data_IF_007939613032
#
_entry.id   IF_007939613032
#
_cell.length_a   1.000
_cell.length_b   1.000
_cell.length_c   1.000
_cell.angle_alpha   90.00
_cell.angle_beta   90.00
_cell.angle_gamma   90.00
#
_symmetry.space_group_name_H-M   'P 1'
#
loop_
_entity.id
_entity.type
_entity.pdbx_description
1 polymer ?
#
# COMPACT_ATOMS: atom_id res chain seq x y z
N UNK A 1 12.71 21.17 -18.74
CA UNK A 1 12.39 20.70 -17.19
C UNK A 1 13.24 20.41 -16.38
N UNK A 2 13.52 21.24 -15.07
CA UNK A 2 14.28 21.00 -14.13
C UNK A 2 14.15 19.79 -13.73
N UNK A 3 15.44 19.38 -13.30
CA UNK A 3 15.03 17.78 -12.29
C UNK A 3 14.55 18.05 -10.95
N UNK A 4 14.69 19.20 -10.03
CA UNK A 4 13.82 19.16 -9.19
C UNK A 4 12.63 19.20 -9.63
N UNK A 5 12.01 20.43 -10.68
CA UNK A 5 10.61 20.37 -10.73
C UNK A 5 9.51 18.37 -11.50
N UNK A 6 10.92 18.11 -11.63
CA UNK A 6 10.56 16.36 -11.94
C UNK A 6 9.88 16.04 -10.73
N UNK A 7 11.24 15.93 -9.99
CA UNK A 7 10.95 15.26 -8.27
C UNK A 7 9.35 15.77 -7.82
N UNK A 8 9.13 17.12 -7.87
CA UNK A 8 7.84 17.52 -7.54
C UNK A 8 6.87 17.68 -8.16
N UNK A 9 6.88 17.34 -9.22
CA UNK A 9 5.65 16.96 -10.07
C UNK A 9 5.29 14.91 -9.90
N UNK A 10 6.46 14.03 -9.50
CA UNK A 10 6.22 12.78 -9.10
C UNK A 10 5.55 12.38 -8.22
N UNK A 11 6.48 13.20 -6.96
CA UNK A 11 5.40 13.23 -5.45
C UNK A 11 4.16 13.77 -5.44
N UNK A 12 3.75 15.06 -6.35
CA UNK A 12 2.39 15.61 -6.57
C UNK A 12 1.91 14.42 -6.83
N UNK A 13 1.77 13.67 -7.86
CA UNK A 13 1.30 12.42 -8.43
C UNK A 13 0.68 11.34 -7.74
N UNK A 14 2.27 10.72 -7.02
CA UNK A 14 2.09 9.97 -6.31
C UNK A 14 0.95 10.68 -5.16
N UNK A 15 0.93 11.49 -4.67
CA UNK A 15 -0.05 11.70 -3.53
C UNK A 15 -1.60 12.06 -4.31
N UNK A 16 -1.87 12.35 -4.94
CA UNK A 16 -3.35 12.25 -5.91
C UNK A 16 -3.09 10.84 -5.84
N UNK A 17 -2.63 10.30 -6.05
CA UNK A 17 -3.17 8.64 -7.17
C UNK A 17 -3.12 8.14 -5.04
N UNK A 18 -2.46 8.10 -4.48
CA UNK A 18 -2.30 7.77 -2.96
C UNK A 18 -3.99 8.11 -2.68
N UNK A 19 -4.39 9.21 -2.34
CA UNK A 19 -5.07 9.28 -2.12
C UNK A 19 -6.95 9.14 -3.03
N UNK A 20 -6.78 9.12 -4.09
CA UNK A 20 -7.62 8.34 -4.87
C UNK A 20 -7.91 7.31 -4.49
N UNK A 21 -6.68 6.37 -4.62
CA UNK A 21 -6.64 4.83 -3.84
C UNK A 21 -7.40 4.65 -2.86
N UNK A 22 -7.36 5.51 -1.56
CA UNK A 22 -7.31 5.35 0.00
C UNK A 22 -9.22 5.35 0.02
N UNK A 23 -9.58 6.89 -1.00
CA UNK A 23 -10.90 6.61 -0.98
C UNK A 23 -11.70 6.03 -1.49
N UNK A 24 -11.18 5.41 -2.47
CA UNK A 24 -11.56 4.41 -3.40
C UNK A 24 -12.27 3.02 -2.54
N UNK A 25 -11.65 2.97 -1.76
CA UNK A 25 -11.66 1.42 -0.99
C UNK A 25 -11.46 -0.16 -1.60
N UNK A 26 -10.67 0.18 -2.41
CA UNK A 26 -10.52 -1.30 -3.78
C UNK A 26 -10.01 -2.28 -2.70
N UNK A 27 -8.80 -1.49 -1.67
CA UNK A 27 -8.20 -2.84 -0.88
C UNK A 27 -8.82 -3.21 0.31
N UNK A 28 -9.95 -2.50 0.74
CA UNK A 28 -10.39 -2.97 1.68
C UNK A 28 -10.90 -4.24 2.03
N UNK A 29 -11.74 -5.09 0.85
CA UNK A 29 -11.86 -6.43 1.32
C UNK A 29 -10.68 -7.08 1.30
N UNK A 30 -9.37 -7.14 0.62
CA UNK A 30 -8.52 -7.82 0.28
C UNK A 30 -7.73 -7.20 2.12
N UNK A 31 -7.05 -6.03 2.70
CA UNK A 31 -7.26 -6.27 3.55
C UNK A 31 -7.68 -6.64 5.03
N UNK A 32 -9.27 -6.64 4.92
CA UNK A 32 -9.82 -7.47 5.96
C UNK A 32 -9.74 -8.92 5.71
N UNK A 33 -9.27 -9.51 4.91
CA UNK A 33 -9.08 -10.93 4.74
C UNK A 33 -7.45 -11.29 5.22
N UNK A 34 -6.94 -10.15 5.18
CA UNK A 34 -5.18 -10.59 5.14
C UNK A 34 -4.70 -9.95 7.11
N UNK A 35 -5.77 -9.40 7.49
CA UNK A 35 -5.22 -9.31 8.99
C UNK A 35 -5.32 -10.48 9.63
N UNK A 36 -5.93 -11.44 9.52
CA UNK A 36 -5.55 -12.74 10.46
C UNK A 36 -4.41 -13.14 9.89
N UNK A 37 -3.98 -13.45 9.09
CA UNK A 37 -3.50 -14.54 8.40
C UNK A 37 -1.82 -13.42 9.02
N UNK A 38 -2.08 -12.29 8.30
CA UNK A 38 -0.81 -11.71 9.08
C UNK A 38 -0.43 -11.38 10.47
N UNK A 39 -1.47 -11.58 11.46
CA UNK A 39 -1.59 -11.46 12.40
C UNK A 39 -0.76 -12.74 13.37
N UNK A 40 -1.08 -13.65 12.41
CA UNK A 40 -0.67 -15.35 12.66
C UNK A 40 0.55 -15.63 12.69
N UNK A 41 1.61 -14.99 11.18
CA UNK A 41 2.97 -14.97 10.68
C UNK A 41 3.44 -13.95 11.70
N UNK A 42 2.66 -12.76 12.22
CA UNK A 42 3.71 -11.60 13.01
C UNK A 42 4.08 -12.82 14.20
N UNK A 43 2.80 -13.14 15.01
CA UNK A 43 2.82 -14.16 16.38
C UNK A 43 4.27 -14.91 15.77
N UNK A 44 3.73 -16.07 15.07
CA UNK A 44 4.77 -17.00 15.17
C UNK A 44 5.77 -16.62 14.72
N UNK A 45 6.13 -15.09 14.54
CA UNK A 45 7.89 -14.89 13.99
C UNK A 45 8.14 -14.28 15.78
N UNK A 46 7.67 -13.74 16.24
CA UNK A 46 8.08 -12.98 17.32
C UNK A 46 8.35 -13.90 18.79
N UNK A 47 6.86 -14.69 18.78
CA UNK A 47 6.88 -15.37 19.90
C UNK A 47 6.52 -16.88 19.85
N UNK A 48 6.66 -17.96 18.55
CA UNK A 48 7.13 -19.02 18.36
C UNK A 48 5.78 -20.15 18.63
N UNK A 49 4.61 -19.10 19.06
CA UNK A 49 2.94 -20.03 19.29
C UNK A 49 1.99 -19.22 18.83
N UNK A 50 1.26 -19.97 17.63
CA UNK A 50 0.40 -19.40 16.68
C UNK A 50 -1.38 -19.22 17.65
N UNK A 51 -1.19 -19.57 18.54
CA UNK A 51 -2.38 -20.10 20.05
C UNK A 51 -2.79 -18.72 20.52
N UNK A 52 -1.71 -17.76 20.70
CA UNK A 52 -1.91 -16.55 21.63
C UNK A 52 -3.29 -15.56 21.58
N UNK A 53 -3.90 -16.40 20.12
CA UNK A 53 -4.98 -15.19 19.08
C UNK A 53 -6.11 -14.43 20.34
N UNK A 54 -6.63 -15.31 20.78
CA UNK A 54 -7.81 -14.98 21.69
C UNK A 54 -8.19 -13.63 22.35
N UNK A 55 -7.50 -13.17 23.00
CA UNK A 55 -7.37 -12.42 24.89
C UNK A 55 -6.29 -11.11 24.10
N UNK A 56 -5.32 -11.34 23.67
CA UNK A 56 -4.00 -10.05 23.46
C UNK A 56 -4.48 -9.17 21.88
N UNK A 57 -5.48 -9.42 21.11
CA UNK A 57 -5.21 -8.55 20.12
C UNK A 57 -6.31 -8.31 19.61
N UNK A 58 -7.45 -8.14 19.82
CA UNK A 58 -8.89 -7.78 19.18
C UNK A 58 -8.83 -6.56 19.05
N UNK A 59 -8.20 -5.22 19.73
CA UNK A 59 -7.91 -4.01 19.25
C UNK A 59 -6.76 -3.91 18.49
N UNK A 60 -5.43 -5.05 18.24
CA UNK A 60 -4.49 -4.70 17.31
C UNK A 60 -5.01 -4.92 15.61
N UNK A 61 -5.87 -5.84 15.78
CA UNK A 61 -6.68 -6.15 14.37
C UNK A 61 -6.81 -5.34 13.61
N UNK A 62 -7.47 -3.94 14.06
CA UNK A 62 -7.85 -3.07 13.85
C UNK A 62 -6.45 -2.30 12.70
N UNK A 63 -5.86 -2.20 13.99
CA UNK A 63 -3.83 -1.81 13.72
C UNK A 63 -3.71 -2.52 12.06
N UNK A 64 -4.02 -3.77 12.10
CA UNK A 64 -2.97 -5.05 11.00
C UNK A 64 -3.52 -4.24 10.09
N UNK A 65 -4.98 -4.35 10.14
CA UNK A 65 -5.80 -4.11 9.04
C UNK A 65 -5.87 -2.95 8.39
N UNK A 66 -5.69 -1.83 9.02
CA UNK A 66 -4.83 -0.17 8.58
C UNK A 66 -3.35 -0.28 8.20
N UNK A 67 -3.05 -1.22 8.70
CA UNK A 67 -0.95 -1.07 8.16
C UNK A 67 -1.50 -1.37 7.00
N UNK A 68 -2.03 -2.93 6.74
CA UNK A 68 -2.10 -3.38 5.48
C UNK A 68 -2.77 -2.75 4.50
N UNK A 69 -3.70 -2.16 4.65
CA UNK A 69 -4.60 -1.28 3.75
C UNK A 69 -4.04 -0.30 3.09
N UNK A 70 -3.12 0.70 4.30
CA UNK A 70 -2.35 1.97 3.71
C UNK A 70 -1.31 1.26 3.12
N UNK A 71 -0.61 -0.06 3.56
CA UNK A 71 0.62 -0.53 2.67
C UNK A 71 0.51 -0.71 0.92
N UNK A 72 -0.91 -1.59 1.19
CA UNK A 72 -1.24 -1.49 -0.38
C UNK A 72 -1.33 -0.28 -1.50
N UNK A 73 -1.98 0.29 -0.56
CA UNK A 73 -2.17 1.78 -1.56
C UNK A 73 -1.24 2.29 -1.77
N UNK A 74 -0.33 2.53 -1.06
CA UNK A 74 1.35 2.90 -1.13
C UNK A 74 1.94 1.82 -2.67
N UNK A 75 2.12 0.83 -2.17
CA UNK A 75 2.69 -0.23 -3.51
C UNK A 75 1.92 0.02 -5.12
N UNK A 76 0.83 0.44 -4.39
CA UNK A 76 -0.14 0.28 -5.99
C UNK A 76 0.14 1.98 -6.67
N UNK A 77 0.06 2.95 -5.94
CA UNK A 77 0.43 4.39 -5.72
C UNK A 77 2.40 3.96 -6.66
N UNK A 78 2.93 3.47 -5.63
CA UNK A 78 4.23 3.79 -6.81
C UNK A 78 4.25 3.19 -7.86
N UNK A 79 4.01 2.07 -8.07
CA UNK A 79 3.36 1.54 -9.44
C UNK A 79 2.98 1.97 -10.39
N UNK A 80 1.48 2.76 -9.89
CA UNK A 80 0.87 3.96 -10.73
C UNK A 80 2.02 4.62 -11.55
N UNK A 81 2.64 5.64 -10.95
CA UNK A 81 3.58 6.69 -10.95
C UNK A 81 4.26 6.48 -11.97
N UNK A 82 5.52 4.95 -11.52
CA UNK A 82 6.62 4.70 -12.36
C UNK A 82 5.72 3.82 -13.66
N UNK A 83 4.55 3.11 -14.17
CA UNK A 83 3.67 2.69 -15.22
C UNK A 83 3.65 3.97 -15.56
N UNK A 84 3.01 5.22 -15.66
CA UNK A 84 2.81 6.30 -16.10
C UNK A 84 3.98 7.27 -16.85
N UNK A 85 5.05 6.83 -16.41
CA UNK A 85 6.21 7.58 -16.64
C UNK A 85 6.86 7.20 -17.40
N UNK A 86 6.67 5.25 -17.29
CA UNK A 86 7.32 4.56 -18.40
C UNK A 86 6.08 4.53 -19.71
N UNK A 87 4.78 4.65 -19.83
CA UNK A 87 3.84 5.02 -21.02
C UNK A 87 4.47 6.42 -21.85
N UNK A 88 4.39 7.37 -20.95
CA UNK A 88 5.13 8.57 -21.26
C UNK A 88 6.03 8.72 -22.13
N UNK A 89 7.21 7.97 -21.48
CA UNK A 89 8.63 7.82 -22.18
C UNK A 89 8.23 7.16 -23.66
N UNK A 90 7.50 6.26 -23.62
CA UNK A 90 7.24 5.25 -24.51
C UNK A 90 6.87 5.42 -26.04
N UNK A 91 5.38 7.03 -25.63
CA UNK A 91 4.88 7.53 -26.18
C UNK A 91 5.43 8.57 -26.99
N UNK A 92 6.68 9.59 -26.04
CA UNK A 92 7.65 10.15 -26.64
C UNK A 92 8.87 9.73 -27.40
N UNK A 93 8.61 8.15 -27.54
CA UNK A 93 9.76 7.30 -28.37
C UNK A 93 9.76 7.06 -29.68
N UNK A 94 7.82 7.04 -29.86
CA UNK A 94 7.65 6.52 -30.97
C UNK A 94 6.33 7.32 -31.56
N UNK A 95 6.68 8.53 -31.49
CA UNK A 95 6.31 9.61 -32.59
C UNK A 95 7.45 10.72 -32.27
#
# INVERSE_FOLDING_TARGET
MSKRAKWLLRTFTFLVMMYLLLISGIFYPLAQRLQIPFASFMNYFNFGDPVLFTDYYSDNLEHIWLYIYVSMNIFSGVTLVTFFEFLVKLAKKNG
#
